data_IF_778659724973
#
_entry.id   IF_778659724973
#
_cell.length_a   1.000
_cell.length_b   1.000
_cell.length_c   1.000
_cell.angle_alpha   90.00
_cell.angle_beta   90.00
_cell.angle_gamma   90.00
#
_symmetry.space_group_name_H-M   'P 1'
#
loop_
_entity.id
_entity.type
_entity.pdbx_description
1 polymer ?
#
# COMPACT_ATOMS: atom_id res chain seq x y z
N UNK A 1 20.27 2.71 2.33
CA UNK A 1 18.96 2.31 2.46
C UNK A 1 17.98 3.12 2.12
N UNK A 2 17.81 3.86 4.04
CA UNK A 2 17.11 4.90 4.31
C UNK A 2 16.29 6.21 3.03
N UNK A 3 17.47 6.58 2.30
CA UNK A 3 16.63 7.60 1.27
C UNK A 3 15.98 6.35 0.55
N UNK A 4 16.35 5.57 -0.01
CA UNK A 4 15.75 4.26 -0.90
C UNK A 4 14.05 4.46 -0.46
N UNK A 5 14.18 3.70 0.70
CA UNK A 5 12.57 4.13 1.58
C UNK A 5 12.00 4.71 1.41
N UNK A 6 12.18 6.12 1.78
CA UNK A 6 11.81 7.53 1.52
C UNK A 6 11.20 7.15 0.11
N UNK A 7 11.96 7.53 -0.64
CA UNK A 7 11.30 7.12 -2.11
C UNK A 7 10.45 6.46 -2.39
N UNK A 8 10.43 5.24 -1.84
CA UNK A 8 9.63 4.08 -2.33
C UNK A 8 7.87 4.47 -1.56
N UNK A 9 7.99 4.63 -0.07
CA UNK A 9 7.03 5.98 0.76
C UNK A 9 6.45 6.45 -0.33
N UNK A 10 7.20 7.50 -1.31
CA UNK A 10 6.62 8.59 -2.00
C UNK A 10 5.68 8.08 -2.98
N UNK A 11 6.06 7.20 -3.40
CA UNK A 11 5.61 6.49 -5.02
C UNK A 11 4.03 5.75 -4.16
N UNK A 12 4.29 5.33 -2.76
CA UNK A 12 2.88 4.50 -2.71
C UNK A 12 1.63 5.39 -2.75
N UNK A 13 2.32 6.48 -1.88
CA UNK A 13 1.38 7.71 -1.60
C UNK A 13 0.47 8.23 -2.64
N UNK A 14 1.67 8.62 -3.87
CA UNK A 14 1.21 9.13 -4.84
C UNK A 14 0.55 8.00 -5.88
N UNK A 15 1.02 6.74 -5.73
CA UNK A 15 -0.03 5.80 -6.62
C UNK A 15 -1.70 5.33 -5.88
N UNK A 16 -1.76 5.92 -4.37
CA UNK A 16 -3.02 5.90 -4.01
C UNK A 16 -4.35 6.19 -4.43
N UNK A 17 -3.97 7.45 -4.94
CA UNK A 17 -4.88 8.23 -6.03
C UNK A 17 -5.07 7.56 -7.53
N UNK A 18 -3.87 6.79 -8.26
CA UNK A 18 -4.33 5.85 -9.48
C UNK A 18 -5.19 4.22 -8.88
N UNK A 19 -4.69 3.90 -7.86
CA UNK A 19 -5.65 2.56 -7.58
C UNK A 19 -7.04 2.92 -7.51
N UNK A 20 -7.37 4.50 -6.75
CA UNK A 20 -8.69 4.39 -6.86
C UNK A 20 -9.36 4.90 -8.32
N UNK A 21 -8.91 5.47 -9.20
CA UNK A 21 -9.46 5.51 -10.48
C UNK A 21 -9.29 4.11 -11.56
N UNK A 22 -8.91 2.92 -10.69
CA UNK A 22 -9.26 1.54 -11.26
C UNK A 22 -10.50 0.98 -11.48
N UNK A 23 -11.04 0.19 -12.43
CA UNK A 23 -12.39 -0.41 -12.33
C UNK A 23 -12.30 -1.05 -11.12
N UNK A 24 -13.93 -0.64 -10.79
CA UNK A 24 -14.25 -1.38 -9.10
C UNK A 24 -13.81 -2.74 -9.02
N UNK A 25 -13.81 -3.46 -9.92
CA UNK A 25 -13.76 -5.05 -9.76
C UNK A 25 -12.15 -5.32 -9.43
N UNK A 26 -11.30 -4.38 -9.64
CA UNK A 26 -9.61 -4.21 -9.65
C UNK A 26 -8.90 -3.56 -8.96
N UNK A 27 -9.62 -2.53 -7.84
CA UNK A 27 -9.34 -2.21 -6.59
C UNK A 27 -8.87 -3.09 -5.59
N UNK A 28 -9.98 -3.65 -5.04
CA UNK A 28 -9.80 -4.31 -3.77
C UNK A 28 -8.46 -5.22 -4.04
N UNK A 29 -7.85 -5.97 -5.15
CA UNK A 29 -6.59 -7.08 -4.87
C UNK A 29 -5.31 -5.78 -5.21
N UNK A 30 -5.59 -4.35 -5.69
CA UNK A 30 -4.39 -3.79 -5.83
C UNK A 30 -4.30 -3.20 -4.85
N UNK A 31 -5.41 -2.74 -3.87
CA UNK A 31 -5.27 -2.10 -2.67
C UNK A 31 -4.48 -3.28 -1.75
N UNK A 32 -5.21 -4.18 -1.70
CA UNK A 32 -4.18 -5.05 -0.86
C UNK A 32 -2.77 -5.68 -1.03
N UNK A 33 -2.49 -5.99 -2.25
CA UNK A 33 -1.33 -5.70 -2.62
C UNK A 33 -0.60 -4.98 -2.15
N UNK A 34 -1.02 -3.64 -2.58
CA UNK A 34 -0.46 -2.33 -2.33
C UNK A 34 -0.17 -1.84 -0.63
N UNK A 35 -1.03 -2.11 0.03
CA UNK A 35 -1.04 -1.86 1.54
C UNK A 35 0.40 -3.31 2.26
N UNK A 36 0.34 -4.59 1.51
CA UNK A 36 1.60 -5.50 2.08
C UNK A 36 2.90 -4.92 1.07
N UNK A 37 2.57 -4.41 0.03
CA UNK A 37 4.31 -4.48 -0.20
C UNK A 37 4.53 -2.76 0.33
N UNK A 38 3.70 -1.73 0.77
CA UNK A 38 3.84 -1.17 2.01
C UNK A 38 4.63 -1.43 3.31
N UNK A 39 4.26 -2.16 3.74
CA UNK A 39 4.54 -2.59 5.32
C UNK A 39 5.47 -3.51 4.98
N UNK A 40 6.24 -3.81 3.80
CA UNK A 40 7.81 -4.75 3.79
C UNK A 40 8.60 -3.53 4.06
N UNK A 41 8.11 -2.39 3.87
CA UNK A 41 9.24 -1.11 4.42
C UNK A 41 9.16 -0.99 5.30
N UNK A 42 8.17 -1.17 6.43
CA UNK A 42 8.03 -0.94 7.89
C UNK A 42 9.17 -2.60 8.46
N UNK A 43 8.69 -3.11 7.88
CA UNK A 43 9.47 -4.57 8.08
C UNK A 43 11.20 -4.67 7.60
N UNK A 44 11.45 -3.89 6.89
CA UNK A 44 13.27 -3.02 6.59
C UNK A 44 13.40 -2.38 7.84
N UNK A 45 12.72 -1.10 8.14
CA UNK A 45 13.30 -0.30 9.22
C UNK A 45 12.98 -1.02 10.57
N UNK A 46 12.17 -1.93 11.12
CA UNK A 46 12.29 -2.55 12.40
C UNK A 46 13.47 -3.77 12.12
N UNK A 47 14.25 -4.19 10.96
CA UNK A 47 15.04 -4.90 10.82
C UNK A 47 16.75 -3.57 10.95
N UNK A 48 16.30 -2.68 11.30
CA UNK A 48 17.70 -1.42 11.24
C UNK A 48 18.39 -1.68 9.97
N UNK A 49 17.49 -2.16 8.92
CA UNK A 49 18.16 -2.10 7.41
C UNK A 49 18.95 -3.38 7.29
N UNK A 50 19.12 -4.06 8.27
CA UNK A 50 19.99 -5.21 8.17
C UNK A 50 18.84 -6.49 7.07
N UNK A 51 18.75 -6.15 5.98
CA UNK A 51 18.25 -7.16 5.06
C UNK A 51 19.02 -8.16 4.13
N UNK A 52 19.74 -8.11 4.23
CA UNK A 52 21.10 -8.75 3.50
C UNK A 52 21.09 -9.89 4.58
N UNK A 53 21.19 -10.63 5.86
CA UNK A 53 21.52 -11.93 6.66
C UNK A 53 20.08 -11.71 7.28
N UNK A 54 19.20 -10.62 7.38
CA UNK A 54 17.68 -11.35 8.00
C UNK A 54 16.82 -10.69 7.09
N UNK A 55 15.85 -11.29 5.98
CA UNK A 55 14.94 -11.19 5.43
C UNK A 55 13.56 -10.23 5.49
N UNK A 56 12.80 -8.97 5.74
CA UNK A 56 12.26 -8.49 5.60
C UNK A 56 10.80 -9.05 5.44
N UNK A 57 9.74 -9.91 6.10
CA UNK A 57 8.75 -10.37 6.05
C UNK A 57 7.46 -9.86 6.26
N UNK A 58 6.41 -9.46 6.11
CA UNK A 58 5.10 -8.96 6.71
C UNK A 58 4.28 -10.84 7.05
N UNK A 59 4.20 -10.31 8.70
CA UNK A 59 3.56 -11.49 9.26
C UNK A 59 2.19 -11.74 8.64
N UNK A 60 1.77 -13.04 9.22
CA UNK A 60 0.36 -13.99 8.44
C UNK A 60 -0.79 -12.64 9.26
N UNK A 61 -0.31 -12.61 10.45
CA UNK A 61 -1.80 -11.60 10.70
C UNK A 61 -1.97 -10.23 10.63
N UNK A 62 -0.52 -9.67 10.30
CA UNK A 62 -0.86 -8.49 9.74
C UNK A 62 -1.22 -8.45 8.19
N UNK A 63 -0.85 -9.42 6.94
CA UNK A 63 -1.81 -9.99 6.25
C UNK A 63 -3.51 -9.98 6.08
N UNK A 64 -3.34 -10.54 6.89
CA UNK A 64 -5.45 -11.16 6.87
C UNK A 64 -5.28 -9.77 7.36
N UNK A 65 -5.31 -8.65 8.10
CA UNK A 65 -5.58 -7.99 9.01
C UNK A 65 -5.84 -6.35 7.57
N UNK A 66 -4.66 -7.04 6.50
CA UNK A 66 -4.84 -5.10 5.32
C UNK A 66 -6.22 -6.36 4.70
N UNK A 67 -6.38 -7.03 4.57
CA UNK A 67 -7.64 -7.81 3.51
C UNK A 67 -8.63 -6.52 4.22
N UNK A 68 -9.53 -6.36 5.30
CA UNK A 68 -10.36 -5.14 5.07
C UNK A 68 -10.33 -4.17 5.03
N UNK A 69 -9.43 -3.58 5.17
CA UNK A 69 -8.58 -2.41 5.50
C UNK A 69 -8.63 -2.02 3.97
N UNK A 70 -8.06 -3.10 3.26
CA UNK A 70 -7.42 -2.72 1.75
C UNK A 70 -9.38 -2.85 1.12
N UNK A 71 -9.90 -3.44 1.31
CA UNK A 71 -11.48 -3.51 1.12
C UNK A 71 -12.41 -2.01 1.18
N UNK A 72 -12.28 -1.54 2.35
CA UNK A 72 -12.80 -0.15 2.29
C UNK A 72 -12.08 0.80 2.17
N UNK A 73 -10.76 0.72 1.30
CA UNK A 73 -10.70 1.88 0.40
C UNK A 73 -11.25 1.42 -0.97
N UNK A 74 -10.72 0.14 -1.17
CA UNK A 74 -11.44 0.21 -3.01
C UNK A 74 -13.02 0.40 -2.94
N UNK A 75 -13.81 0.66 -1.71
CA UNK A 75 -15.04 1.64 -2.06
C UNK A 75 -14.90 3.12 -1.73
N UNK A 76 -13.90 3.58 -2.09
CA UNK A 76 -13.34 4.64 -2.43
C UNK A 76 -14.35 5.65 -3.71
N UNK A 77 -14.75 6.64 -3.35
CA UNK A 77 -15.06 7.25 -4.84
C UNK A 77 -13.65 7.68 -5.83
N UNK A 78 -13.94 7.44 -6.92
CA UNK A 78 -12.76 8.05 -7.55
C UNK A 78 -12.66 9.06 -7.81
N UNK A 79 -11.53 10.15 -7.30
CA UNK A 79 -11.05 11.71 -7.51
C UNK A 79 -11.59 12.25 -8.36
N UNK A 80 -11.54 11.79 -9.78
CA UNK A 80 -12.30 12.47 -11.00
C UNK A 80 -13.92 12.55 -10.74
N UNK A 81 -14.66 11.50 -10.27
CA UNK A 81 -16.02 11.77 -10.30
C UNK A 81 -16.02 12.94 -8.74
N UNK A 82 -15.17 12.64 -7.72
CA UNK A 82 -15.73 13.99 -7.17
C UNK A 82 -15.81 15.37 -6.85
N UNK A 83 -14.17 15.83 -7.93
CA UNK A 83 -14.33 17.15 -8.61
C UNK A 83 -15.44 17.36 -9.44
N UNK A 84 -16.04 16.57 -10.15
CA UNK A 84 -16.98 16.86 -11.13
C UNK A 84 -18.42 17.04 -10.34
N UNK A 85 -18.46 17.09 -9.05
CA UNK A 85 -19.49 17.37 -8.17
C UNK A 85 -19.56 18.53 -7.37
N UNK A 86 -18.55 19.40 -7.20
CA UNK A 86 -18.28 20.97 -6.95
C UNK A 86 -18.34 22.01 -8.49
#
# INVERSE_FOLDING_TARGET
MKRQIKRARMFFEEAEQGVTELRKESRWPVWASMLLYRQILDEIEANDYNNFTKRAYVGKAKKVLALPVAYGKSLLLPYSLRNNQT
#
